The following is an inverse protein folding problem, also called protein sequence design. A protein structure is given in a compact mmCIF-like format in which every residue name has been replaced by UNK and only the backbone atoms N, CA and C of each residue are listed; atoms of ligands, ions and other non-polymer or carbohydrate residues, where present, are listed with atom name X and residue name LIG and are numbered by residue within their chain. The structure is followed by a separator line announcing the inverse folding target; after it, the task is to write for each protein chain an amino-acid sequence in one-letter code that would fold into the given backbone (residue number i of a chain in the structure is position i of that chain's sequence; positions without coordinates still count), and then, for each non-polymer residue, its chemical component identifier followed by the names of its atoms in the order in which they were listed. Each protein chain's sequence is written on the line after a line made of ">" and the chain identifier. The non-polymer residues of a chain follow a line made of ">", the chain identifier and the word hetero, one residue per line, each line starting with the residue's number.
data_IF_112339808938
#
_entry.id   IF_112339808938
#
_cell.length_a   1.000
_cell.length_b   1.000
_cell.length_c   1.000
_cell.angle_alpha   90.00
_cell.angle_beta   90.00
_cell.angle_gamma   90.00
#
_symmetry.space_group_name_H-M   'P 1'
#
loop_
_entity.id
_entity.type
_entity.pdbx_description
1 polymer ?
#
# COMPACT_ATOMS: atom_id res chain seq x y z
N UNK A 1 -3.29 -34.48 18.86
CA UNK A 1 -4.26 -34.14 19.48
C UNK A 1 -5.29 -32.74 18.79
N UNK A 2 -6.42 -33.19 19.11
CA UNK A 2 -7.58 -31.64 18.36
C UNK A 2 -7.24 -30.14 19.14
N UNK A 3 -7.42 -29.34 19.36
CA UNK A 3 -7.59 -28.10 19.92
C UNK A 3 -8.38 -27.09 19.26
N UNK A 4 -9.65 -26.76 19.90
CA UNK A 4 -10.18 -26.02 19.57
C UNK A 4 -9.64 -24.53 18.68
N UNK A 5 -9.57 -23.81 18.01
CA UNK A 5 -8.98 -22.48 17.36
C UNK A 5 -10.57 -21.59 17.25
N UNK A 6 -10.14 -20.48 18.76
CA UNK A 6 -11.77 -19.71 18.96
C UNK A 6 -11.51 -18.54 18.50
N UNK A 7 -12.44 -17.48 18.33
CA UNK A 7 -12.41 -15.83 17.20
C UNK A 7 -11.61 -15.31 18.92
N UNK A 8 -11.44 -15.70 20.14
CA UNK A 8 -11.40 -14.89 21.17
C UNK A 8 -11.75 -13.56 21.28
N UNK A 9 -11.69 -12.76 22.27
CA UNK A 9 -12.30 -11.63 22.98
C UNK A 9 -11.77 -10.05 22.06
N UNK A 10 -12.59 -9.19 22.17
CA UNK A 10 -12.19 -7.93 21.55
C UNK A 10 -12.79 -6.68 22.67
N UNK A 11 -12.13 -6.13 22.65
CA UNK A 11 -12.94 -5.16 24.09
C UNK A 11 -13.49 -4.10 23.34
N UNK A 12 -14.66 -4.09 22.83
CA UNK A 12 -15.60 -3.28 21.78
C UNK A 12 -16.40 -1.79 22.90
N UNK A 13 -16.92 -1.78 24.04
CA UNK A 13 -17.37 -0.64 24.56
C UNK A 13 -18.80 -0.93 24.07
N UNK A 14 -19.35 -0.24 23.43
CA UNK A 14 -20.37 0.63 22.94
C UNK A 14 -20.06 0.17 21.25
N UNK A 15 -18.99 -0.72 20.98
CA UNK A 15 -19.10 -1.21 19.29
C UNK A 15 -19.66 -2.46 19.25
N UNK A 16 -20.29 -2.80 18.14
CA UNK A 16 -20.52 -4.46 17.93
C UNK A 16 -19.63 -4.43 16.41
N UNK A 17 -18.70 -5.92 16.38
CA UNK A 17 -18.66 -6.12 14.95
C UNK A 17 -19.98 -7.44 14.77
N UNK A 18 -20.07 -6.77 13.35
CA UNK A 18 -21.01 -7.40 12.50
C UNK A 18 -19.48 -8.60 11.61
N UNK A 19 -20.16 -9.64 11.36
CA UNK A 19 -18.97 -10.69 10.48
C UNK A 19 -19.52 -11.46 8.99
N UNK A 20 -19.62 -11.73 8.04
CA UNK A 20 -19.63 -12.11 7.07
C UNK A 20 -19.83 -13.73 7.76
N UNK A 21 -20.20 -14.92 6.85
CA UNK A 21 -19.25 -16.41 6.69
C UNK A 21 -18.13 -16.41 6.52
N UNK A 22 -17.21 -17.38 7.11
CA UNK A 22 -15.56 -17.58 7.28
C UNK A 22 -15.61 -18.03 5.55
N UNK A 23 -14.60 -17.66 5.10
CA UNK A 23 -14.16 -18.11 3.87
C UNK A 23 -13.09 -18.73 4.18
N UNK A 24 -12.49 -20.30 3.72
CA UNK A 24 -11.14 -21.12 3.53
C UNK A 24 -10.50 -20.88 3.11
N UNK A 25 -9.06 -20.73 3.47
CA UNK A 25 -7.78 -20.81 2.46
C UNK A 25 -7.03 -21.98 2.08
N UNK A 26 -7.38 -22.90 3.09
CA UNK A 26 -6.84 -24.38 3.02
C UNK A 26 -8.22 -25.20 3.42
N UNK A 27 -7.68 -26.16 2.64
CA UNK A 27 -9.24 -27.29 2.40
C UNK A 27 -8.72 -28.37 4.14
N UNK A 28 -9.94 -28.63 4.33
CA UNK A 28 -9.96 -29.71 5.77
C UNK A 28 -9.24 -31.30 5.60
N UNK A 29 -8.19 -31.24 6.90
CA UNK A 29 -6.83 -31.75 6.62
C UNK A 29 -5.79 -31.47 6.07
N UNK A 30 -6.17 -30.59 5.49
CA UNK A 30 -4.43 -29.61 5.27
C UNK A 30 -3.72 -29.36 6.38
N UNK A 31 -2.07 -29.56 6.09
CA UNK A 31 -0.91 -29.48 7.26
C UNK A 31 -1.06 -27.76 7.07
N UNK A 32 -0.84 -26.89 7.97
CA UNK A 32 -0.36 -25.63 7.70
C UNK A 32 0.79 -24.95 8.90
N UNK A 33 1.50 -24.64 8.57
CA UNK A 33 2.54 -23.89 9.34
C UNK A 33 2.27 -23.03 10.78
N UNK A 34 1.83 -22.58 11.24
CA UNK A 34 2.31 -21.06 12.60
C UNK A 34 2.32 -20.17 11.83
N UNK A 35 1.66 -19.08 11.77
CA UNK A 35 1.66 -17.69 10.81
C UNK A 35 1.34 -17.56 9.64
N UNK A 36 0.59 -18.64 9.06
CA UNK A 36 -0.01 -19.46 7.69
C UNK A 36 -1.57 -19.09 7.84
N UNK A 37 -2.23 -17.69 7.39
CA UNK A 37 -3.51 -17.91 6.71
C UNK A 37 -4.55 -18.95 6.02
N UNK A 38 -5.46 -19.12 7.37
CA UNK A 38 -6.27 -20.12 6.89
C UNK A 38 -7.75 -20.16 6.38
N UNK A 39 -8.05 -18.75 6.97
CA UNK A 39 -9.31 -18.08 6.58
C UNK A 39 -9.55 -16.72 7.04
N UNK A 40 -10.54 -16.26 6.02
CA UNK A 40 -11.06 -14.67 6.40
C UNK A 40 -12.83 -14.42 6.54
N UNK A 41 -12.81 -13.51 6.73
CA UNK A 41 -14.46 -13.12 6.54
C UNK A 41 -14.33 -11.33 6.58
N UNK A 42 -15.44 -10.99 5.84
CA UNK A 42 -15.70 -9.54 5.82
C UNK A 42 -16.19 -8.59 7.25
N UNK A 43 -16.01 -7.68 7.78
CA UNK A 43 -16.39 -7.31 9.10
C UNK A 43 -17.30 -6.20 8.64
N UNK A 44 -18.11 -5.31 9.59
CA UNK A 44 -18.78 -4.40 9.76
C UNK A 44 -18.55 -3.52 10.94
N UNK A 45 -18.13 -2.89 11.83
CA UNK A 45 -18.07 -2.37 12.91
C UNK A 45 -19.33 -1.16 13.11
N UNK A 46 -20.33 -1.72 13.90
CA UNK A 46 -21.16 -0.70 14.06
C UNK A 46 -21.61 -0.35 15.52
N UNK A 47 -22.20 0.59 15.77
CA UNK A 47 -22.26 1.53 17.14
C UNK A 47 -23.56 0.71 17.75
N UNK A 48 -23.89 1.13 19.14
CA UNK A 48 -24.74 0.34 19.89
C UNK A 48 -26.39 0.38 19.24
N UNK A 49 -26.59 1.99 18.52
CA UNK A 49 -27.97 2.17 17.95
C UNK A 49 -27.58 1.40 16.67
N UNK A 50 -26.98 0.76 16.24
CA UNK A 50 -27.18 -0.56 15.18
C UNK A 50 -26.12 0.69 13.73
N UNK A 51 -26.07 1.62 13.18
CA UNK A 51 -25.49 2.12 12.68
C UNK A 51 -24.06 2.19 12.57
N UNK A 52 -23.06 1.87 11.36
CA UNK A 52 -22.32 1.75 10.62
C UNK A 52 -21.12 3.16 12.22
N UNK A 53 -19.74 2.38 12.69
CA UNK A 53 -19.17 3.50 13.30
C UNK A 53 -18.68 4.42 12.40
N UNK A 54 -18.29 4.31 11.12
CA UNK A 54 -17.53 5.12 10.60
C UNK A 54 -18.17 4.63 8.85
N UNK A 55 -18.43 6.01 7.74
CA UNK A 55 -18.46 5.66 6.54
C UNK A 55 -17.27 5.78 5.76
N UNK A 56 -16.15 4.63 6.00
CA UNK A 56 -15.42 5.26 4.88
C UNK A 56 -15.67 4.50 3.92
N UNK A 57 -14.65 4.95 2.47
CA UNK A 57 -14.83 4.20 1.61
C UNK A 57 -13.85 2.81 1.59
N UNK A 58 -14.06 2.61 2.55
CA UNK A 58 -13.21 0.82 2.82
C UNK A 58 -14.11 0.01 3.96
N UNK A 59 -15.45 0.43 4.15
CA UNK A 59 -16.43 -0.07 4.68
C UNK A 59 -16.47 -1.59 4.17
N UNK A 60 -17.03 -1.47 2.68
CA UNK A 60 -16.90 -2.62 1.68
C UNK A 60 -16.08 -3.89 1.49
N UNK A 61 -14.83 -3.25 2.48
CA UNK A 61 -13.38 -4.27 2.26
C UNK A 61 -12.66 -4.34 3.44
N UNK A 62 -13.46 -4.12 4.55
CA UNK A 62 -12.87 -4.24 5.63
C UNK A 62 -12.97 -5.74 6.48
N UNK A 63 -11.96 -6.75 6.74
CA UNK A 63 -11.84 -7.97 6.55
C UNK A 63 -11.04 -8.38 8.13
N UNK A 64 -11.00 -9.80 8.52
CA UNK A 64 -10.46 -10.05 9.57
C UNK A 64 -9.69 -11.08 8.74
N UNK A 65 -8.74 -11.56 8.65
CA UNK A 65 -7.67 -12.94 8.30
C UNK A 65 -7.55 -13.69 9.07
N UNK A 66 -7.61 -14.62 9.52
CA UNK A 66 -7.62 -15.77 11.00
C UNK A 66 -6.33 -16.44 10.09
N UNK A 67 -5.68 -16.41 11.07
CA UNK A 67 -3.55 -16.69 11.22
C UNK A 67 -3.83 -17.99 12.31
N UNK A 68 -3.20 -19.24 11.59
CA UNK A 68 -2.66 -20.30 12.79
C UNK A 68 -1.89 -19.95 14.03
N UNK A 69 -1.31 -20.43 15.15
CA UNK A 69 -0.80 -19.73 16.19
C UNK A 69 0.14 -20.86 15.90
N UNK A 70 0.12 -21.82 15.65
CA UNK A 70 1.05 -23.58 15.84
C UNK A 70 0.82 -24.19 14.57
N UNK A 71 1.71 -24.86 14.20
CA UNK A 71 1.79 -25.78 13.30
C UNK A 71 0.95 -27.52 13.29
N UNK A 72 -0.06 -27.97 12.12
CA UNK A 72 -1.10 -28.94 12.29
C UNK A 72 -2.22 -29.12 11.56
N UNK A 73 -2.69 -29.89 11.42
CA UNK A 73 -3.50 -30.00 10.56
C UNK A 73 -5.08 -29.60 10.55
N UNK A 74 -5.52 -29.16 9.79
CA UNK A 74 -6.87 -27.88 10.15
C UNK A 74 -7.88 -28.68 9.91
N UNK A 75 -8.78 -29.18 10.95
CA UNK A 75 -10.02 -29.68 10.70
C UNK A 75 -11.12 -28.74 10.77
N UNK A 76 -11.74 -28.33 9.67
CA UNK A 76 -13.10 -27.07 9.34
C UNK A 76 -14.28 -27.83 9.92
N UNK A 77 -15.11 -26.71 10.82
CA UNK A 77 -15.93 -27.03 11.31
C UNK A 77 -16.87 -26.73 10.53
N UNK A 78 -18.25 -27.68 10.37
CA UNK A 78 -19.37 -27.59 9.22
C UNK A 78 -20.47 -26.64 9.73
N UNK A 79 -21.02 -25.42 9.49
CA UNK A 79 -21.59 -24.60 9.81
C UNK A 79 -20.90 -23.34 9.81
N UNK A 80 -19.70 -23.05 9.70
CA UNK A 80 -18.74 -21.55 9.42
C UNK A 80 -18.63 -20.88 8.51
N UNK A 81 -19.66 -21.56 7.24
CA UNK A 81 -18.72 -21.28 6.07
C UNK A 81 -20.55 -20.74 5.33
N UNK A 82 -21.07 -19.80 5.55
CA UNK A 82 -22.23 -19.90 4.99
C UNK A 82 -22.40 -18.33 4.02
N UNK A 83 -21.46 -18.32 3.14
CA UNK A 83 -20.93 -17.13 2.06
C UNK A 83 -20.93 -15.94 2.57
N UNK A 84 -20.82 -14.79 1.76
CA UNK A 84 -20.33 -13.59 2.77
C UNK A 84 -20.32 -12.47 1.77
N UNK A 85 -21.77 -12.09 1.11
CA UNK A 85 -21.91 -10.81 1.09
C UNK A 85 -22.27 -9.77 2.52
N UNK A 86 -20.95 -8.54 1.95
CA UNK A 86 -21.42 -7.52 3.21
C UNK A 86 -22.91 -6.94 2.72
N UNK A 87 -23.52 -6.97 1.98
CA UNK A 87 -25.02 -6.30 2.14
C UNK A 87 -26.22 -7.38 2.90
N UNK A 88 -25.47 -8.77 3.05
CA UNK A 88 -26.63 -8.84 3.84
C UNK A 88 -25.95 -9.36 5.05
N UNK A 89 -24.99 -8.94 5.61
CA UNK A 89 -24.49 -8.70 6.80
C UNK A 89 -25.28 -8.78 8.19
N UNK A 90 -26.39 -8.06 8.28
CA UNK A 90 -27.52 -7.70 8.94
C UNK A 90 -28.15 -9.16 9.49
N UNK A 91 -27.91 -10.16 8.91
CA UNK A 91 -28.36 -11.38 8.88
C UNK A 91 -27.59 -12.28 9.23
N UNK A 92 -26.60 -12.43 9.71
CA UNK A 92 -25.37 -13.75 9.58
C UNK A 92 -24.83 -13.34 11.03
N UNK A 93 -23.75 -12.93 11.64
CA UNK A 93 -23.24 -13.19 12.51
C UNK A 93 -22.80 -11.93 13.28
N UNK A 94 -22.28 -11.91 14.44
CA UNK A 94 -21.71 -10.89 15.55
C UNK A 94 -20.46 -11.71 16.29
N UNK A 95 -19.27 -10.96 15.96
CA UNK A 95 -18.38 -11.59 16.81
C UNK A 95 -18.37 -12.04 18.35
N UNK A 96 -18.25 -13.31 18.05
CA UNK A 96 -18.25 -13.81 19.32
C UNK A 96 -17.40 -14.67 19.96
N UNK A 97 -16.56 -14.30 21.07
CA UNK A 97 -15.30 -14.82 21.59
C UNK A 97 -15.01 -16.60 21.66
N UNK A 98 -16.74 -16.93 21.70
CA UNK A 98 -16.76 -18.05 21.68
C UNK A 98 -16.71 -18.98 20.56
N UNK A 99 -16.90 -18.71 19.39
CA UNK A 99 -17.22 -19.35 17.92
C UNK A 99 -15.69 -19.89 17.81
N UNK A 100 -15.78 -21.23 18.04
CA UNK A 100 -14.46 -22.13 17.09
C UNK A 100 -14.87 -21.97 15.84
N UNK A 101 -13.75 -21.24 15.47
CA UNK A 101 -13.55 -21.23 13.58
C UNK A 101 -13.02 -22.90 13.23
N UNK A 102 -12.25 -23.22 13.71
CA UNK A 102 -11.90 -24.88 13.25
C UNK A 102 -11.44 -25.53 14.50
N UNK A 103 -10.64 -26.33 14.17
CA UNK A 103 -9.68 -27.22 15.06
C UNK A 103 -8.21 -27.65 14.47
N UNK A 104 -7.59 -27.79 15.47
CA UNK A 104 -5.86 -28.15 14.79
C UNK A 104 -5.47 -29.03 15.60
N UNK A 105 -5.31 -30.05 14.80
CA UNK A 105 -4.61 -31.53 14.87
C UNK A 105 -3.08 -31.51 14.52
N UNK A 106 -2.52 -31.27 16.22
CA UNK A 106 -1.21 -31.83 16.30
C UNK A 106 -0.23 -32.63 16.98
N UNK A 107 1.02 -32.60 16.96
CA UNK A 107 1.80 -33.56 17.51
C UNK A 107 1.64 -32.80 18.86
N UNK A 108 1.53 -34.20 19.98
CA UNK A 108 1.07 -33.75 21.32
C UNK A 108 3.07 -33.08 21.76
N UNK A 109 3.37 -32.29 22.06
CA UNK A 109 4.35 -31.86 22.43
C UNK A 109 4.23 -30.52 23.12
N UNK A 110 3.81 -29.87 24.28
CA UNK A 110 3.93 -28.71 25.53
C UNK A 110 2.22 -27.96 25.38
N UNK A 111 1.12 -28.50 25.02
CA UNK A 111 0.35 -27.38 24.49
C UNK A 111 -0.61 -28.03 25.64
N UNK A 112 -1.20 -27.30 26.06
CA UNK A 112 -2.73 -26.96 26.98
C UNK A 112 -4.31 -27.91 26.47
N UNK A 113 -4.50 -28.46 26.65
CA UNK A 113 -5.89 -29.02 25.45
C UNK A 113 -6.82 -27.82 25.68
N UNK A 114 -6.57 -26.72 25.72
CA UNK A 114 -7.53 -25.21 26.01
C UNK A 114 -7.66 -25.08 24.90
N UNK A 115 -8.87 -24.31 24.53
CA UNK A 115 -9.32 -23.68 23.18
C UNK A 115 -8.52 -22.80 23.13
N UNK A 116 -7.32 -22.41 21.82
CA UNK A 116 -6.76 -21.29 21.94
C UNK A 116 -7.01 -20.32 21.04
N UNK A 117 -6.33 -18.98 20.94
CA UNK A 117 -7.29 -17.93 20.63
C UNK A 117 -6.60 -17.73 18.85
N UNK A 118 -7.21 -17.63 17.41
CA UNK A 118 -7.05 -17.42 16.63
C UNK A 118 -6.14 -16.24 16.31
N UNK A 119 -4.67 -16.10 15.90
CA UNK A 119 -4.65 -14.78 15.43
C UNK A 119 -5.04 -13.93 14.22
N UNK A 120 -4.98 -12.41 14.36
CA UNK A 120 -6.07 -11.92 13.25
C UNK A 120 -5.32 -10.75 13.13
N UNK A 121 -5.20 -10.96 11.70
CA UNK A 121 -4.66 -9.55 10.74
C UNK A 121 -6.29 -8.93 10.31
N UNK A 122 -6.14 -7.63 10.48
CA UNK A 122 -6.96 -6.68 9.89
C UNK A 122 -6.57 -6.23 8.68
N UNK A 123 -7.93 -6.44 7.82
CA UNK A 123 -7.04 -5.39 6.28
C UNK A 123 -8.58 -4.80 6.09
N UNK A 124 -8.04 -3.46 5.29
CA UNK A 124 -8.92 -2.30 4.54
C UNK A 124 -8.59 -2.34 3.18
N UNK A 125 -9.74 -2.06 2.25
CA UNK A 125 -9.29 -1.86 1.06
C UNK A 125 -10.15 -0.46 0.75
N UNK A 126 -9.68 0.62 0.17
CA UNK A 126 -10.69 1.75 -0.79
C UNK A 126 -10.51 1.45 -1.65
N UNK A 127 -11.30 0.99 -2.74
CA UNK A 127 -11.68 0.85 -3.97
C UNK A 127 -11.74 2.09 -5.19
N UNK A 128 -11.45 1.87 -6.23
CA UNK A 128 -11.41 2.64 -7.14
C UNK A 128 -12.72 3.41 -7.79
N UNK A 129 -13.89 2.24 -7.60
CA UNK A 129 -14.99 2.16 -7.81
C UNK A 129 -15.87 0.90 -7.31
N UNK A 130 -16.93 1.09 -6.82
CA UNK A 130 -17.72 0.38 -6.46
C UNK A 130 -17.41 -1.70 -7.54
N UNK A 131 -17.90 -1.07 -8.32
CA UNK A 131 -18.30 -2.03 -9.42
C UNK A 131 -16.14 -2.94 -9.81
N UNK A 132 -15.66 -2.41 -9.13
CA UNK A 132 -13.92 -3.02 -9.49
C UNK A 132 -14.04 -4.23 -7.65
N UNK A 133 -15.31 -4.85 -7.46
CA UNK A 133 -15.43 -5.60 -6.95
C UNK A 133 -15.07 -7.13 -7.30
N UNK A 134 -14.29 -7.68 -6.47
CA UNK A 134 -13.42 -8.85 -6.85
C UNK A 134 -14.11 -9.75 -5.19
N UNK A 135 -14.74 -10.05 -4.95
CA UNK A 135 -14.66 -10.84 -3.82
C UNK A 135 -14.26 -12.16 -3.58
N UNK A 136 -12.91 -12.83 -4.41
CA UNK A 136 -12.99 -14.06 -4.65
C UNK A 136 -11.58 -14.63 -3.57
N UNK A 137 -11.12 -13.49 -2.93
CA UNK A 137 -9.53 -13.31 -1.73
C UNK A 137 -9.64 -12.17 -1.17
N UNK A 138 -8.33 -12.39 -0.26
CA UNK A 138 -8.34 -10.96 1.13
C UNK A 138 -7.67 -9.95 -0.10
N UNK A 139 -8.06 -8.78 0.23
CA UNK A 139 -8.22 -7.53 -0.45
C UNK A 139 -7.91 -8.17 -2.22
N UNK A 140 -8.73 -9.13 -2.80
CA UNK A 140 -9.28 -9.05 -3.86
C UNK A 140 -9.75 -7.71 -4.87
N UNK A 141 -8.99 -7.28 -6.28
CA UNK A 141 -9.92 -6.34 -6.94
C UNK A 141 -8.52 -5.08 -7.02
N UNK A 142 -9.37 -4.13 -7.47
CA UNK A 142 -8.66 -2.84 -7.58
C UNK A 142 -8.95 -2.15 -6.77
N UNK A 143 -7.82 -1.38 -5.69
CA UNK A 143 -8.24 -0.36 -4.57
C UNK A 143 -6.98 1.04 -4.82
N UNK A 144 -7.80 1.66 -4.88
CA UNK A 144 -6.91 3.36 -4.27
C UNK A 144 -5.68 3.11 -3.31
N UNK A 145 -6.23 2.39 -2.16
CA UNK A 145 -5.67 2.41 -0.85
C UNK A 145 -5.86 0.90 -0.46
N UNK A 146 -4.65 0.35 -0.42
CA UNK A 146 -5.33 -0.76 1.08
C UNK A 146 -3.90 -0.69 1.86
N UNK A 147 -4.57 -1.49 3.44
CA UNK A 147 -4.26 -1.34 4.71
C UNK A 147 -4.20 -2.86 5.07
N UNK A 148 -3.22 -2.73 6.16
CA UNK A 148 -3.20 -4.14 7.05
C UNK A 148 -2.48 -3.99 7.95
N UNK A 149 -3.05 -4.42 9.19
CA UNK A 149 -2.21 -4.40 10.29
C UNK A 149 -2.63 -5.78 11.34
N UNK A 150 -1.62 -5.89 12.50
CA UNK A 150 -2.07 -7.04 13.32
C UNK A 150 -2.70 -6.74 14.15
N UNK A 151 -4.11 -6.87 14.33
CA UNK A 151 -5.27 -6.82 15.48
C UNK A 151 -4.82 -8.03 16.99
N UNK A 152 -3.90 -8.77 16.62
CA UNK A 152 -3.63 -9.14 18.44
C UNK A 152 -2.99 -8.57 19.58
N UNK A 153 -1.90 -7.64 19.09
CA UNK A 153 -1.36 -6.45 19.66
C UNK A 153 -1.78 -5.48 19.82
N UNK A 154 -1.50 -4.28 21.09
CA UNK A 154 -2.40 -3.79 21.63
C UNK A 154 -2.43 -2.67 20.80
N UNK A 155 -2.37 -1.34 21.28
CA UNK A 155 -2.34 -0.03 20.11
C UNK A 155 -1.19 0.13 19.30
N UNK A 156 -1.66 0.87 17.91
CA UNK A 156 -0.95 0.31 16.87
C UNK A 156 0.64 1.80 17.04
N UNK A 157 1.91 1.21 16.97
CA UNK A 157 2.80 2.25 17.36
C UNK A 157 3.64 2.92 16.11
N UNK A 158 3.45 2.02 15.35
CA UNK A 158 3.97 2.12 14.12
C UNK A 158 2.68 2.17 12.85
N UNK A 159 2.84 3.36 11.99
CA UNK A 159 2.17 3.41 10.87
C UNK A 159 3.12 3.90 9.84
N UNK A 160 2.91 2.95 8.66
CA UNK A 160 4.10 2.90 7.81
C UNK A 160 3.11 3.40 6.45
N UNK A 161 3.00 4.52 5.57
CA UNK A 161 2.86 4.72 4.85
C UNK A 161 3.80 4.46 3.36
N UNK A 162 3.56 4.18 2.12
CA UNK A 162 4.76 3.87 1.20
C UNK A 162 3.84 4.84 0.10
N UNK A 163 5.34 5.36 -0.19
CA UNK A 163 4.76 6.15 -1.47
C UNK A 163 5.98 5.63 -2.78
N UNK A 164 5.55 4.71 -3.17
CA UNK A 164 6.80 3.20 -3.58
C UNK A 164 5.89 3.45 -5.27
N UNK A 165 6.34 2.63 -6.30
CA UNK A 165 5.53 2.22 -7.35
C UNK A 165 6.24 0.76 -7.50
N UNK A 166 6.36 -0.24 -8.49
CA UNK A 166 5.87 -1.44 -8.59
C UNK A 166 7.34 -1.83 -8.08
N UNK A 167 8.68 -1.30 -7.46
CA UNK A 167 9.80 -1.97 -6.93
C UNK A 167 9.59 -2.17 -5.60
N UNK A 168 8.95 -1.02 -4.96
CA UNK A 168 9.29 -1.47 -3.31
C UNK A 168 7.92 -2.12 -2.80
N UNK A 169 6.25 -1.54 -3.65
CA UNK A 169 5.49 -1.67 -3.38
C UNK A 169 4.96 -3.43 -3.24
N UNK A 170 5.82 -3.72 -4.39
CA UNK A 170 5.53 -5.43 -4.56
C UNK A 170 6.06 -5.99 -3.35
N UNK A 171 7.42 -6.21 -2.53
CA UNK A 171 7.47 -5.95 -1.77
C UNK A 171 7.14 -5.59 -0.39
N UNK A 172 6.78 -5.00 -0.11
CA UNK A 172 5.44 -4.90 1.73
C UNK A 172 4.32 -5.65 1.03
N UNK A 173 3.91 -5.65 -0.13
CA UNK A 173 2.73 -6.39 -0.18
C UNK A 173 2.60 -7.72 -0.40
N UNK A 174 3.62 -8.16 -0.05
CA UNK A 174 4.40 -9.74 0.03
C UNK A 174 3.21 -10.66 -1.08
N UNK A 175 3.95 -11.84 -1.09
CA UNK A 175 3.36 -13.18 -1.97
C UNK A 175 2.06 -13.39 -1.74
N UNK A 176 1.31 -14.04 -0.25
CA UNK A 176 0.26 -14.30 -0.14
C UNK A 176 -0.76 -13.13 0.18
N UNK A 177 -0.59 -12.72 1.48
CA UNK A 177 -1.18 -11.08 2.17
C UNK A 177 -0.81 -9.96 2.16
N UNK A 178 -1.16 -9.19 1.72
CA UNK A 178 -0.79 -7.77 2.45
C UNK A 178 0.25 -7.51 3.18
N UNK A 179 1.37 -7.54 3.11
CA UNK A 179 1.97 -6.83 4.03
C UNK A 179 2.07 -8.70 5.63
N UNK A 180 1.92 -9.42 5.62
CA UNK A 180 2.18 -10.50 6.47
C UNK A 180 3.48 -10.64 6.74
N UNK A 181 4.48 -11.06 5.78
CA UNK A 181 5.46 -11.42 5.66
C UNK A 181 6.49 -10.36 6.79
N UNK A 182 5.94 -9.21 6.47
CA UNK A 182 6.43 -7.84 7.35
C UNK A 182 6.06 -7.96 8.51
N UNK A 183 4.66 -7.97 8.91
CA UNK A 183 4.24 -7.72 10.31
C UNK A 183 4.65 -8.55 11.01
N UNK A 184 5.07 -9.94 10.56
CA UNK A 184 5.84 -10.89 11.54
C UNK A 184 7.04 -10.65 11.86
N UNK A 185 7.64 -10.01 11.30
CA UNK A 185 9.26 -9.31 11.42
C UNK A 185 9.19 -8.20 12.40
N UNK A 186 7.81 -7.99 12.71
CA UNK A 186 7.68 -6.47 13.49
C UNK A 186 7.11 -6.96 15.02
N UNK A 187 7.84 -6.36 15.75
CA UNK A 187 7.94 -6.76 17.60
C UNK A 187 6.39 -5.93 18.24
N UNK A 188 6.40 -4.76 17.29
CA UNK A 188 5.44 -4.25 17.88
C UNK A 188 3.91 -3.99 16.91
N UNK A 189 3.09 -3.61 17.75
CA UNK A 189 1.61 -3.20 16.67
C UNK A 189 1.81 -2.42 15.77
N UNK A 190 2.11 -2.53 14.53
CA UNK A 190 2.48 -1.98 12.84
C UNK A 190 1.57 -1.86 12.24
N UNK A 191 1.03 -1.17 11.58
CA UNK A 191 0.02 -0.82 10.26
C UNK A 191 0.90 -0.68 9.07
N UNK A 192 0.04 -0.68 8.41
CA UNK A 192 0.92 -1.10 6.79
C UNK A 192 0.03 -0.29 5.60
N UNK A 193 0.21 0.98 5.07
CA UNK A 193 -0.24 1.63 4.15
C UNK A 193 -0.27 1.30 3.07
N UNK A 194 -0.97 1.04 1.48
CA UNK A 194 -0.07 1.02 0.33
C UNK A 194 -0.75 1.80 -0.22
N UNK A 195 -0.90 2.64 -0.71
CA UNK A 195 -1.16 3.04 -2.21
C UNK A 195 -1.02 2.29 -3.42
N UNK A 196 -1.81 1.84 -3.80
CA UNK A 196 -1.69 1.20 -5.38
C UNK A 196 -1.19 1.77 -6.45
N UNK A 197 -0.56 1.48 -7.34
CA UNK A 197 0.21 2.59 -8.23
C UNK A 197 -0.74 2.85 -9.22
N UNK A 198 -1.20 4.52 -9.42
CA UNK A 198 -2.59 5.12 -10.00
C UNK A 198 -1.91 4.58 -11.65
N UNK A 199 -2.12 6.52 -12.59
CA UNK A 199 -2.04 6.56 -13.84
C UNK A 199 -0.84 8.07 -13.29
N UNK A 200 -0.36 8.75 -11.99
CA UNK A 200 0.74 9.27 -12.01
C UNK A 200 1.17 8.39 -10.95
N UNK A 201 2.53 8.72 -11.17
CA UNK A 201 3.99 8.12 -9.87
C UNK A 201 3.72 8.90 -8.47
N UNK A 202 3.86 8.57 -7.64
CA UNK A 202 3.58 9.64 -6.41
C UNK A 202 4.57 9.80 -5.77
N UNK A 203 5.60 11.37 -6.47
CA UNK A 203 6.45 11.83 -6.17
C UNK A 203 6.11 12.96 -5.48
N UNK A 204 7.48 13.54 -4.34
CA UNK A 204 7.59 13.98 -3.49
C UNK A 204 6.97 15.42 -3.82
N UNK A 205 7.47 16.14 -4.86
CA UNK A 205 6.33 17.43 -5.20
C UNK A 205 5.33 17.47 -5.48
N UNK A 206 4.29 16.26 -5.52
CA UNK A 206 3.55 16.20 -5.54
C UNK A 206 2.79 15.86 -4.59
N UNK A 207 3.32 15.00 -3.74
CA UNK A 207 3.18 15.16 -1.95
C UNK A 207 3.05 16.19 -1.51
N UNK A 208 3.92 17.28 -1.64
CA UNK A 208 4.00 18.53 -1.33
C UNK A 208 2.81 19.51 -1.37
N UNK A 209 3.01 19.50 -3.03
CA UNK A 209 1.39 20.25 -2.98
C UNK A 209 0.84 19.10 -2.60
N UNK A 210 -0.33 18.11 -2.76
CA UNK A 210 -1.35 17.35 -1.92
C UNK A 210 -1.91 18.00 -0.67
N UNK A 211 -0.06 17.43 -0.07
CA UNK A 211 -0.38 18.43 1.40
C UNK A 211 -1.46 19.53 1.70
N UNK A 212 -0.06 20.66 0.60
CA UNK A 212 -0.68 21.99 1.23
C UNK A 212 -2.16 22.67 0.11
N UNK A 213 -2.62 21.62 -0.50
CA UNK A 213 -4.09 22.00 -1.61
C UNK A 213 -5.06 22.43 -1.11
N UNK A 214 -5.64 23.43 -0.96
CA UNK A 214 -6.98 24.28 -0.83
C UNK A 214 -7.98 23.62 -1.64
N UNK A 215 -9.32 23.57 -0.75
CA UNK A 215 -10.51 23.16 -1.78
C UNK A 215 -10.30 24.18 -2.81
N UNK A 216 -10.20 24.97 -2.47
CA UNK A 216 -10.16 26.45 -4.17
C UNK A 216 -9.39 25.83 -5.06
N UNK A 217 -8.11 25.52 -4.70
CA UNK A 217 -7.14 24.82 -6.07
C UNK A 217 -7.98 23.25 -6.24
N UNK A 218 -8.83 22.21 -5.97
CA UNK A 218 -9.28 21.55 -6.32
C UNK A 218 -10.27 21.87 -7.06
N UNK A 219 -11.20 22.67 -6.72
CA UNK A 219 -12.01 23.55 -7.77
C UNK A 219 -11.53 24.08 -8.85
N UNK A 220 -10.70 24.78 -8.62
CA UNK A 220 -9.35 24.99 -9.96
C UNK A 220 -9.45 23.91 -11.00
N UNK A 221 -8.81 22.60 -10.62
CA UNK A 221 -8.57 21.86 -10.93
C UNK A 221 -9.53 20.61 -12.04
N UNK A 222 -10.39 21.20 -10.95
CA UNK A 222 -12.09 20.15 -12.00
C UNK A 222 -12.30 20.96 -13.01
N UNK A 223 -12.50 22.03 -12.43
CA UNK A 223 -12.51 23.40 -13.84
C UNK A 223 -11.69 23.37 -14.91
N UNK A 224 -10.23 23.06 -14.53
CA UNK A 224 -9.53 22.63 -16.25
C UNK A 224 -9.74 21.95 -16.74
N UNK A 225 -9.48 20.71 -16.08
CA UNK A 225 -10.20 19.68 -17.05
C UNK A 225 -11.65 19.37 -17.31
N UNK A 226 -12.81 20.35 -17.09
CA UNK A 226 -13.88 20.62 -17.52
C UNK A 226 -13.67 21.27 -18.77
N UNK A 227 -12.79 22.52 -18.79
CA UNK A 227 -12.39 23.28 -19.89
C UNK A 227 -11.69 22.88 -20.91
N UNK A 228 -11.04 21.89 -20.87
CA UNK A 228 -10.36 21.21 -21.48
C UNK A 228 -11.23 20.35 -22.45
N UNK A 229 -11.88 19.47 -21.77
CA UNK A 229 -12.87 18.29 -22.55
C UNK A 229 -14.00 19.38 -23.19
N UNK A 230 -14.72 20.42 -23.14
CA UNK A 230 -15.17 21.05 -23.41
C UNK A 230 -14.82 22.09 -24.57
N UNK A 231 -13.73 22.39 -24.44
CA UNK A 231 -13.31 23.80 -25.39
C UNK A 231 -12.59 22.94 -26.34
N UNK A 232 -12.03 21.73 -26.14
CA UNK A 232 -10.87 21.33 -27.41
C UNK A 232 -11.71 20.93 -28.85
N UNK A 233 -10.32 21.49 -29.34
CA UNK A 233 -10.83 20.93 -31.27
C UNK A 233 -10.49 19.52 -31.10
N UNK A 234 -10.33 18.68 -30.15
CA UNK A 234 -10.12 17.43 -30.35
C UNK A 234 -10.79 16.38 -30.10
N UNK A 235 -11.01 15.48 -30.65
CA UNK A 235 -11.94 14.16 -30.00
C UNK A 235 -11.83 13.35 -29.42
N UNK A 236 -12.37 13.32 -28.00
CA UNK A 236 -11.94 12.32 -26.83
C UNK A 236 -12.03 11.09 -26.99
N UNK A 237 -11.74 10.00 -27.36
CA UNK A 237 -12.14 8.72 -27.05
C UNK A 237 -11.81 8.33 -25.99
N UNK A 238 -12.22 7.13 -25.82
CA UNK A 238 -12.72 6.25 -24.45
C UNK A 238 -11.25 6.17 -23.37
N UNK A 239 -10.25 6.31 -23.95
CA UNK A 239 -9.06 6.09 -23.39
C UNK A 239 -8.87 7.26 -22.60
N UNK A 240 -8.98 8.27 -23.82
CA UNK A 240 -8.69 10.15 -23.14
C UNK A 240 -9.78 9.80 -21.82
N UNK A 241 -11.05 9.63 -21.57
CA UNK A 241 -11.60 9.66 -20.37
C UNK A 241 -11.24 9.04 -19.39
N UNK A 242 -10.90 7.66 -19.40
CA UNK A 242 -10.05 6.89 -18.40
C UNK A 242 -8.92 7.84 -17.98
N UNK A 243 -8.31 7.88 -18.71
CA UNK A 243 -6.67 8.51 -18.33
C UNK A 243 -6.99 9.65 -17.87
N UNK A 244 -7.69 10.84 -18.29
CA UNK A 244 -7.95 11.90 -17.46
C UNK A 244 -8.91 11.98 -16.22
N UNK A 245 -9.90 10.82 -16.34
CA UNK A 245 -10.41 10.78 -14.74
C UNK A 245 -9.80 10.13 -13.84
N UNK A 246 -8.75 9.55 -14.16
CA UNK A 246 -7.73 8.42 -13.15
C UNK A 246 -6.59 10.20 -13.04
N UNK A 247 -6.15 10.81 -13.73
CA UNK A 247 -5.06 11.65 -13.45
C UNK A 247 -6.16 12.81 -12.42
N UNK A 248 -7.36 12.94 -12.71
CA UNK A 248 -8.19 13.95 -11.68
C UNK A 248 -8.26 13.33 -10.27
N UNK A 249 -8.54 12.14 -10.19
CA UNK A 249 -9.20 11.50 -9.04
C UNK A 249 -7.93 11.02 -8.26
N UNK A 250 -6.42 10.76 -8.89
CA UNK A 250 -5.12 10.71 -8.44
C UNK A 250 -4.64 12.45 -7.61
N UNK A 251 -5.09 13.41 -8.54
CA UNK A 251 -4.70 14.51 -7.88
C UNK A 251 -5.50 15.74 -6.85
N UNK A 252 -7.15 15.01 -6.71
CA UNK A 252 -8.17 15.30 -6.21
C UNK A 252 -8.27 14.59 -4.60
N UNK A 253 -7.34 13.47 -4.82
CA UNK A 253 -7.32 12.44 -3.34
C UNK A 253 -6.06 12.32 -3.06
N UNK A 254 -5.73 12.87 -1.72
CA UNK A 254 -4.54 12.57 -0.93
C UNK A 254 -5.25 11.72 0.19
N UNK A 255 -4.98 10.69 -0.02
CA UNK A 255 -5.34 9.66 1.33
C UNK A 255 -3.93 9.84 2.08
N UNK A 256 -3.12 10.84 1.83
CA UNK A 256 -2.12 11.24 3.22
C UNK A 256 -2.50 11.41 4.24
N UNK A 257 -3.75 12.65 4.34
CA UNK A 257 -3.99 12.89 5.73
C UNK A 257 -5.41 12.39 6.04
N UNK A 258 -5.53 11.16 5.18
CA UNK A 258 -6.98 10.46 5.87
C UNK A 258 -6.47 9.78 7.05
N UNK A 259 -7.70 10.41 8.51
CA UNK A 259 -7.78 9.13 9.33
C UNK A 259 -8.31 8.46 8.88
N UNK A 260 -7.44 7.23 9.29
CA UNK A 260 -8.51 5.72 9.80
C UNK A 260 -8.59 5.07 11.26
N UNK A 261 -9.51 4.12 10.90
CA UNK A 261 -9.71 3.08 12.05
C UNK A 261 -9.20 1.68 11.96
N UNK A 262 -8.33 1.42 13.28
CA UNK A 262 -7.75 0.21 13.51
C UNK A 262 -8.43 -0.69 14.26
N UNK A 263 -8.93 -1.54 14.19
CA UNK A 263 -9.42 -2.96 15.06
C UNK A 263 -8.15 -3.73 15.70
N UNK A 264 -8.25 -3.46 17.10
CA UNK A 264 -7.49 -4.31 17.88
C UNK A 264 -8.46 -5.77 18.76
N UNK A 265 -7.41 -6.23 19.48
CA UNK A 265 -8.44 -6.96 20.38
C UNK A 265 -8.35 -5.75 21.90
N UNK A 266 -7.52 -5.04 22.03
CA UNK A 266 -7.88 -3.74 22.94
C UNK A 266 -9.01 -2.82 22.10
N UNK A 267 -9.79 -3.04 21.09
CA UNK A 267 -10.46 -2.14 20.20
C UNK A 267 -10.39 -1.01 19.44
N UNK A 268 -10.92 -0.17 19.42
CA UNK A 268 -11.14 0.09 18.02
C UNK A 268 -10.26 1.65 18.29
N UNK A 269 -9.56 2.13 17.57
CA UNK A 269 -8.31 3.46 17.69
C UNK A 269 -8.32 3.95 16.21
N UNK A 270 -8.64 5.27 16.17
CA UNK A 270 -8.81 6.62 15.35
C UNK A 270 -7.07 6.50 15.23
N UNK A 271 -6.34 5.97 14.21
CA UNK A 271 -5.28 6.19 14.14
C UNK A 271 -4.80 7.85 13.90
N UNK A 272 -3.56 7.85 14.36
CA UNK A 272 -3.30 9.43 13.60
C UNK A 272 -2.23 9.37 12.36
N UNK A 273 -2.06 10.16 11.75
CA UNK A 273 -1.16 10.28 10.24
C UNK A 273 0.07 9.59 10.64
N UNK A 274 0.67 8.97 9.40
CA UNK A 274 1.56 7.96 9.35
C UNK A 274 2.69 8.68 10.30
N UNK A 275 3.46 7.83 10.85
CA UNK A 275 4.45 8.37 11.81
C UNK A 275 5.79 7.86 11.25
N UNK A 276 5.61 6.96 9.85
CA UNK A 276 6.95 6.70 9.13
C UNK A 276 6.24 6.30 7.63
N UNK A 277 6.91 7.25 7.12
CA UNK A 277 6.97 7.33 5.36
C UNK A 277 7.36 6.80 5.06
N UNK A 278 7.97 5.73 3.81
CA UNK A 278 8.37 4.84 2.96
C UNK A 278 8.34 5.15 1.37
N UNK A 279 9.81 5.95 0.64
CA UNK A 279 9.14 6.25 -0.08
C UNK A 279 10.61 5.76 -1.44
N UNK A 280 10.35 5.33 -2.53
CA UNK A 280 11.07 4.50 -3.31
C UNK A 280 11.81 5.92 -4.10
N UNK A 281 13.16 5.90 -4.00
CA UNK A 281 13.67 6.92 -4.90
C UNK A 281 13.43 6.44 -6.83
N UNK A 282 13.07 5.47 -7.22
CA UNK A 282 12.78 5.20 -8.06
C UNK A 282 11.38 6.24 -8.58
N UNK A 283 10.25 5.90 -7.66
CA UNK A 283 9.14 6.87 -8.23
C UNK A 283 9.85 8.54 -8.03
N UNK A 284 11.29 8.83 -8.11
CA UNK A 284 11.15 10.08 -7.65
C UNK A 284 12.04 10.49 -9.33
N UNK A 285 11.40 10.82 -10.27
CA UNK A 285 11.65 11.02 -11.63
C UNK A 285 12.16 12.60 -11.99
N UNK A 286 13.78 12.12 -13.05
CA UNK A 286 14.39 13.55 -12.54
C UNK A 286 13.32 14.60 -13.77
N UNK A 287 11.75 14.01 -14.62
CA UNK A 287 11.75 14.69 -15.54
C UNK A 287 9.95 14.75 -15.00
N UNK A 288 9.58 15.95 -14.65
CA UNK A 288 8.16 15.98 -14.38
C UNK A 288 7.48 17.08 -15.90
N UNK A 289 6.10 17.17 -15.53
CA UNK A 289 5.41 17.95 -16.55
C UNK A 289 4.21 18.79 -15.41
N UNK A 290 4.69 20.45 -15.29
CA UNK A 290 4.27 21.28 -14.90
C UNK A 290 3.04 22.16 -15.42
N UNK A 291 1.79 22.27 -14.62
CA UNK A 291 0.65 23.04 -15.38
C UNK A 291 1.13 24.05 -15.76
N UNK A 292 0.91 24.89 -16.83
CA UNK A 292 1.67 26.46 -17.08
C UNK A 292 0.58 27.55 -15.97
N UNK A 293 -1.12 27.03 -16.28
CA UNK A 293 -1.18 28.16 -15.08
C UNK A 293 -1.82 27.82 -13.90
N UNK A 294 -2.42 26.39 -13.56
CA UNK A 294 -1.82 26.32 -12.30
C UNK A 294 -0.82 25.42 -11.60
N UNK A 295 -0.22 25.60 -12.22
CA UNK A 295 1.12 25.13 -11.33
C UNK A 295 1.43 23.61 -10.98
N UNK A 296 0.97 23.07 -11.04
CA UNK A 296 0.65 21.38 -10.01
C UNK A 296 1.91 20.80 -11.16
N UNK A 297 2.53 19.47 -10.24
CA UNK A 297 3.23 18.81 -10.96
C UNK A 297 2.84 17.46 -11.45
N UNK A 298 2.82 16.89 -11.88
CA UNK A 298 3.06 15.56 -12.20
C UNK A 298 3.84 14.22 -12.95
N UNK A 299 3.86 13.57 -12.45
CA UNK A 299 5.03 12.31 -13.25
C UNK A 299 4.35 10.96 -13.49
N UNK A 300 4.56 10.61 -14.71
CA UNK A 300 3.85 9.63 -15.13
C UNK A 300 5.12 8.26 -15.65
N UNK A 301 5.09 6.60 -15.54
CA UNK A 301 5.50 5.78 -16.04
C UNK A 301 5.35 5.83 -17.65
N UNK A 302 6.69 5.83 -18.32
CA UNK A 302 6.79 5.82 -19.83
C UNK A 302 5.85 5.19 -20.37
N UNK A 303 6.02 3.78 -19.79
CA UNK A 303 4.97 3.12 -20.24
C UNK A 303 3.56 3.46 -20.44
N UNK A 304 2.69 4.38 -19.37
CA UNK A 304 1.38 4.55 -19.18
C UNK A 304 1.11 5.57 -20.32
N UNK A 305 2.24 6.40 -20.46
CA UNK A 305 2.16 7.89 -21.63
C UNK A 305 2.04 7.22 -22.92
N UNK A 306 2.17 5.85 -22.92
CA UNK A 306 2.62 5.01 -24.53
C UNK A 306 0.10 4.68 -24.83
N UNK A 307 -0.06 4.48 -23.39
CA UNK A 307 -1.49 3.97 -23.93
C UNK A 307 -2.50 5.20 -23.67
N UNK A 308 -2.29 6.23 -23.34
CA UNK A 308 -2.56 7.57 -23.57
C UNK A 308 -3.17 8.03 -25.08
N UNK A 309 -4.73 8.39 -24.74
CA UNK A 309 -4.97 8.62 -26.37
C UNK A 309 -4.76 10.15 -26.89
N UNK A 310 -4.70 10.46 -28.42
CA UNK A 310 -4.59 11.40 -28.34
C UNK A 310 -4.72 12.82 -27.80
N UNK A 311 -6.46 13.33 -27.49
CA UNK A 311 -6.51 14.50 -27.27
C UNK A 311 -5.62 14.76 -25.77
N UNK A 312 -5.95 13.45 -24.90
CA UNK A 312 -4.57 13.65 -23.81
C UNK A 312 -3.55 14.15 -24.02
N UNK A 313 -3.08 13.60 -25.12
CA UNK A 313 -1.40 13.70 -25.29
C UNK A 313 -1.16 15.23 -25.90
N UNK A 314 -2.08 15.84 -26.21
CA UNK A 314 -2.44 17.30 -26.65
C UNK A 314 -2.42 18.18 -25.61
N UNK A 315 -3.11 17.52 -24.68
CA UNK A 315 -3.23 18.82 -23.83
C UNK A 315 -2.18 18.93 -22.98
N UNK A 316 -1.80 17.84 -22.73
CA UNK A 316 -0.25 17.90 -21.79
C UNK A 316 0.63 18.81 -22.69
N UNK A 317 0.82 18.47 -23.74
CA UNK A 317 2.02 19.40 -24.81
C UNK A 317 1.15 20.90 -24.52
N UNK A 318 0.64 21.27 -24.80
CA UNK A 318 -0.32 22.65 -24.96
C UNK A 318 -0.32 23.12 -23.14
N UNK A 319 -0.89 22.49 -22.66
CA UNK A 319 -1.14 22.87 -20.60
C UNK A 319 0.32 22.49 -19.81
N UNK A 320 1.35 22.09 -20.00
CA UNK A 320 2.46 21.56 -19.04
C UNK A 320 3.51 21.96 -20.27
N UNK A 321 4.65 22.33 -19.07
CA UNK A 321 5.82 22.39 -19.03
C UNK A 321 6.47 20.93 -19.19
N UNK A 322 7.57 20.92 -19.77
CA UNK A 322 8.40 19.57 -19.25
C UNK A 322 9.56 20.08 -18.68
N UNK A 323 9.78 19.75 -17.31
CA UNK A 323 10.72 20.23 -16.33
C UNK A 323 11.29 19.13 -16.43
N UNK A 324 13.17 19.42 -16.24
CA UNK A 324 14.11 18.50 -15.70
C UNK A 324 14.42 18.72 -14.61
N UNK A 325 14.33 18.52 -13.52
CA UNK A 325 14.77 18.07 -12.11
C UNK A 325 16.40 18.18 -11.81
N UNK A 326 17.02 18.38 -11.39
CA UNK A 326 18.27 18.30 -11.28
C UNK A 326 18.29 17.25 -9.56
N UNK A 327 19.19 17.10 -9.28
CA UNK A 327 19.66 16.11 -7.88
C UNK A 327 19.46 16.93 -6.37
N UNK A 328 19.80 18.26 -6.69
CA UNK A 328 20.01 19.42 -5.80
C UNK A 328 17.81 19.73 -5.57
N UNK A 329 17.11 19.71 -6.47
CA UNK A 329 15.53 19.63 -6.34
C UNK A 329 15.56 18.60 -5.84
N UNK A 330 15.67 17.66 -6.19
CA UNK A 330 14.84 16.44 -5.55
C UNK A 330 15.45 16.82 -4.30
N UNK A 331 16.73 16.93 -3.86
CA UNK A 331 17.27 16.65 -2.29
C UNK A 331 16.54 17.89 -1.77
N UNK A 332 16.31 19.01 -2.04
CA UNK A 332 15.62 20.22 -1.55
C UNK A 332 14.04 19.86 -1.14
N UNK A 333 13.14 19.14 -2.22
CA UNK A 333 11.63 18.47 -1.89
C UNK A 333 11.68 17.63 -0.47
N UNK A 334 12.81 16.82 -0.65
CA UNK A 334 12.93 16.21 0.52
C UNK A 334 13.19 16.77 2.05
N UNK A 335 13.97 17.61 1.76
CA UNK A 335 13.75 18.92 3.22
C UNK A 335 12.65 19.28 3.53
N UNK A 336 12.68 19.52 2.45
CA UNK A 336 10.87 20.53 3.02
C UNK A 336 9.55 19.25 3.33
N UNK A 337 9.60 18.22 2.56
CA UNK A 337 8.83 16.92 3.17
C UNK A 337 8.88 17.35 4.41
N UNK A 338 10.16 16.88 4.86
CA UNK A 338 11.10 16.35 6.37
C UNK A 338 10.10 17.38 6.87
N UNK A 339 10.49 19.59 6.42
CA UNK A 339 10.45 20.10 7.61
C UNK A 339 8.63 20.40 7.76
N UNK A 340 7.66 19.81 6.27
CA UNK A 340 6.17 19.43 6.85
C UNK A 340 5.49 18.75 7.71
N UNK A 341 6.58 17.26 7.80
CA UNK A 341 5.76 16.37 8.45
C UNK A 341 6.19 16.63 9.85
N UNK A 342 6.91 17.24 10.16
CA UNK A 342 7.33 17.81 11.95
C UNK A 342 8.72 16.24 11.97
N UNK A 343 9.64 17.22 13.73
CA UNK A 343 10.00 15.92 14.16
C UNK A 343 9.47 14.60 14.52
N UNK A 344 8.29 14.46 14.21
CA UNK A 344 8.00 13.27 15.01
C UNK A 344 7.25 12.11 13.41
N UNK A 345 7.64 12.07 12.36
CA UNK A 345 7.51 11.53 11.34
C UNK A 345 9.04 10.97 10.76
N UNK A 346 9.07 9.47 10.78
CA UNK A 346 10.32 9.17 10.43
C UNK A 346 10.07 9.22 8.40
N UNK A 347 11.06 10.03 7.98
CA UNK A 347 10.98 9.43 6.32
C UNK A 347 12.04 8.71 6.19
N UNK A 348 11.85 7.64 5.39
CA UNK A 348 12.76 6.21 4.76
C UNK A 348 12.33 6.62 3.64
N UNK A 349 14.21 6.26 2.85
CA UNK A 349 14.33 6.45 1.31
C UNK A 349 14.69 5.03 1.01
N UNK A 350 13.79 4.34 -0.04
CA UNK A 350 14.65 3.01 -0.23
C UNK A 350 15.37 3.61 -2.04
N UNK A 351 16.55 3.32 -1.63
CA UNK A 351 17.79 3.98 -2.77
C UNK A 351 17.67 2.77 -4.01
N UNK A 352 17.90 2.93 -5.46
CA UNK A 352 18.02 2.38 -6.35
C UNK A 352 19.01 1.52 -6.55
N UNK A 353 19.03 0.24 -6.56
CA UNK A 353 19.97 -0.68 -6.77
C UNK A 353 20.65 -0.53 -8.10
N UNK A 354 22.03 0.21 -8.33
CA UNK A 354 22.67 0.08 -9.83
C UNK A 354 22.73 -1.15 -10.26
N UNK A 355 21.84 -1.34 -11.55
CA UNK A 355 22.26 -2.82 -12.16
C UNK A 355 23.02 -2.79 -13.78
N UNK A 356 24.08 -2.85 -13.77
CA UNK A 356 24.82 -2.59 -15.23
C UNK A 356 23.96 -3.09 -16.45
N UNK A 357 23.43 -4.24 -16.38
CA UNK A 357 22.42 -4.91 -17.23
C UNK A 357 21.21 -4.04 -17.49
N UNK A 358 20.75 -3.00 -16.76
CA UNK A 358 19.77 -2.37 -16.91
C UNK A 358 20.25 -1.07 -17.22
N UNK A 359 21.59 -0.89 -18.21
CA UNK A 359 22.47 0.29 -18.93
C UNK A 359 21.83 0.15 -20.34
N UNK A 360 20.36 -0.78 -20.55
CA UNK A 360 19.85 -1.00 -21.57
C UNK A 360 18.53 0.20 -21.04
N UNK A 361 18.41 1.32 -21.83
CA UNK A 361 17.70 1.69 -22.53
C UNK A 361 15.94 1.72 -22.56
N UNK A 362 15.54 2.12 -21.26
CA UNK A 362 14.20 2.93 -21.45
C UNK A 362 14.10 3.88 -21.62
N UNK A 363 14.58 4.76 -22.49
CA UNK A 363 14.40 6.29 -23.12
C UNK A 363 13.29 6.04 -23.74
N UNK A 364 12.02 6.20 -23.11
CA UNK A 364 10.70 7.01 -23.29
C UNK A 364 11.28 8.30 -23.88
N UNK A 365 11.53 8.83 -24.54
CA UNK A 365 11.73 10.15 -25.13
C UNK A 365 9.67 10.54 -25.03
N UNK A 366 9.18 11.16 -24.09
CA UNK A 366 8.02 11.30 -23.96
C UNK A 366 7.02 11.31 -25.26
N UNK A 367 7.65 11.64 -25.75
CA UNK A 367 7.00 11.92 -27.76
C UNK A 367 7.46 11.94 -28.80
N UNK A 368 8.88 11.28 -28.68
CA UNK A 368 10.03 11.47 -29.91
C UNK A 368 10.55 10.17 -30.05
N UNK A 369 11.66 9.97 -31.30
CA UNK A 369 12.34 8.78 -30.99
C UNK A 369 13.64 9.03 -30.46
N UNK A 370 14.00 8.02 -29.28
CA UNK A 370 15.15 8.11 -28.60
C UNK A 370 16.10 8.61 -29.01
N UNK A 371 16.94 9.98 -28.71
CA UNK A 371 18.25 10.23 -28.61
C UNK A 371 19.23 10.30 -27.63
N UNK A 372 20.15 9.33 -27.75
CA UNK A 372 21.10 9.33 -26.62
C UNK A 372 21.28 8.28 -25.46
N UNK A 373 22.51 7.60 -25.62
CA UNK A 373 22.64 6.27 -24.76
C UNK A 373 23.77 6.99 -23.70
N UNK A 374 23.55 5.81 -22.49
CA UNK A 374 24.54 6.14 -21.54
C UNK A 374 24.61 7.21 -20.30
N UNK A 375 23.35 7.48 -19.60
CA UNK A 375 23.20 8.37 -18.63
C UNK A 375 22.27 7.59 -17.42
N UNK A 376 21.71 6.40 -17.79
CA UNK A 376 20.76 5.99 -16.43
C UNK A 376 21.28 5.87 -15.25
N UNK A 377 22.85 4.94 -15.10
CA UNK A 377 23.78 4.68 -14.13
C UNK A 377 24.33 5.63 -13.38
N UNK A 378 24.57 6.49 -14.24
CA UNK A 378 25.50 7.58 -13.58
C UNK A 378 24.26 8.67 -12.30
N UNK A 379 23.32 8.69 -13.34
CA UNK A 379 21.99 9.62 -12.55
C UNK A 379 21.83 8.53 -11.39
N UNK A 380 21.73 7.84 -11.33
CA UNK A 380 21.21 6.57 -10.22
C UNK A 380 21.96 6.73 -8.89
N UNK A 381 23.39 6.53 -9.70
CA UNK A 381 24.51 7.00 -8.49
C UNK A 381 24.54 8.25 -7.83
N UNK A 382 24.35 9.25 -8.61
CA UNK A 382 24.31 10.82 -7.79
C UNK A 382 23.42 10.66 -6.85
N UNK A 383 21.92 10.15 -7.75
CA UNK A 383 20.88 9.89 -6.79
C UNK A 383 21.19 9.29 -5.12
N UNK A 384 21.83 8.22 -5.19
CA UNK A 384 22.12 7.80 -4.05
C UNK A 384 23.00 8.18 -3.49
N UNK A 385 24.23 8.81 -3.62
CA UNK A 385 24.86 9.78 -3.17
C UNK A 385 24.32 11.05 -2.32
N UNK A 386 23.59 11.61 -3.06
CA UNK A 386 22.32 12.63 -2.32
C UNK A 386 21.87 11.83 -1.59
N UNK A 387 21.33 10.57 -1.34
CA UNK A 387 20.76 10.45 -0.34
C UNK A 387 21.35 9.93 1.08
N UNK A 388 22.63 9.52 0.70
CA UNK A 388 23.93 9.50 1.76
C UNK A 388 24.60 10.65 2.75
N UNK A 389 23.75 11.72 2.02
CA UNK A 389 24.75 13.02 2.76
C UNK A 389 23.01 13.78 3.43
N UNK A 390 21.78 13.28 2.65
CA UNK A 390 21.11 13.50 3.45
C UNK A 390 20.80 12.50 5.00
N UNK A 391 21.05 11.68 4.48
CA UNK A 391 21.55 10.86 5.92
C UNK A 391 22.59 10.76 6.62
N UNK A 392 22.79 11.59 6.41
CA UNK A 392 24.17 12.20 7.52
C UNK A 392 24.16 13.43 7.68
N UNK A 393 23.01 14.20 7.24
CA UNK A 393 22.54 15.70 8.01
C UNK A 393 21.41 15.14 9.38
N UNK A 394 20.89 14.00 9.18
CA UNK A 394 19.70 13.87 10.12
C UNK A 394 18.47 13.97 9.50
N UNK A 395 18.16 14.45 7.99
CA UNK A 395 16.58 14.34 7.37
C UNK A 395 16.38 13.23 7.36
N UNK A 396 16.66 12.12 6.67
CA UNK A 396 16.02 10.85 6.65
C UNK A 396 16.93 9.92 6.74
N UNK A 397 16.03 8.49 6.55
CA UNK A 397 16.96 6.90 6.74
C UNK A 397 16.87 6.60 5.64
N UNK A 398 18.12 5.64 5.05
CA UNK A 398 18.33 5.15 3.96
C UNK A 398 17.80 3.71 4.25
N UNK A 399 17.02 3.18 3.41
CA UNK A 399 17.20 1.58 3.20
C UNK A 399 17.51 1.50 1.61
N UNK A 400 18.96 0.36 1.89
CA UNK A 400 20.01 0.50 1.32
C UNK A 400 19.76 -0.69 -0.15
N UNK A 401 19.04 -0.66 -0.56
CA UNK A 401 18.71 -1.62 -1.97
C UNK A 401 19.72 -2.27 -2.64
N UNK A 402 20.29 -1.27 -3.12
CA UNK A 402 21.67 -0.92 -3.42
C UNK A 402 22.99 -2.50 -2.85
N UNK A 403 23.09 -1.88 -1.76
CA UNK A 403 23.53 -2.73 -0.82
C UNK A 403 23.14 -4.17 -0.81
N UNK A 404 21.88 -4.42 -0.67
CA UNK A 404 21.27 -5.42 0.06
C UNK A 404 21.60 -6.55 -1.75
N UNK A 405 21.44 -5.61 -2.80
CA UNK A 405 21.19 -6.28 -4.23
C UNK A 405 22.70 -6.56 -4.45
N UNK A 406 23.49 -6.17 -4.32
CA UNK A 406 25.00 -5.88 -4.33
C UNK A 406 25.85 -7.80 -3.68
N UNK A 407 24.92 -7.61 -2.55
CA UNK A 407 25.51 -8.83 -1.66
C UNK A 407 25.03 -10.28 -2.30
N UNK A 408 23.59 -10.37 -2.54
CA UNK A 408 23.27 -11.23 -3.15
C UNK A 408 23.24 -11.86 -4.71
N UNK A 409 23.58 -10.49 -5.50
CA UNK A 409 23.83 -10.64 -6.96
C UNK A 409 22.72 -10.01 -7.42
N UNK A 410 23.28 -8.85 -8.04
CA UNK A 410 22.31 -7.41 -8.26
C UNK A 410 21.79 -7.91 -9.84
N UNK A 411 22.22 -8.93 -10.74
CA UNK A 411 21.87 -8.82 -11.86
C UNK A 411 20.45 -9.82 -11.73
N UNK A 412 21.07 -11.13 -10.63
CA UNK A 412 20.41 -11.95 -10.57
C UNK A 412 18.72 -11.85 -9.90
N UNK A 413 18.84 -11.11 -8.82
CA UNK A 413 17.74 -10.72 -8.12
C UNK A 413 17.06 -9.41 -8.12
N UNK A 414 17.38 -8.57 -9.46
CA UNK A 414 16.66 -7.40 -9.89
C UNK A 414 16.96 -7.43 -11.70
N UNK A 415 16.62 -8.69 -11.99
CA UNK A 415 16.64 -8.79 -13.45
C UNK A 415 16.46 -8.12 -14.57
N UNK A 416 15.31 -7.38 -13.88
CA UNK A 416 14.99 -5.99 -15.33
C UNK A 416 15.79 -4.47 -14.91
N UNK A 417 15.93 -4.27 -13.58
CA UNK A 417 16.80 -3.66 -12.87
C UNK A 417 15.34 -2.72 -12.23
N UNK A 418 14.36 -3.22 -12.14
CA UNK A 418 13.43 -2.16 -11.12
C UNK A 418 12.41 -3.60 -10.01
N UNK A 419 12.21 -4.80 -10.79
CA UNK A 419 11.50 -5.69 -9.69
C UNK A 419 12.32 -6.86 -8.99
N UNK A 420 12.01 -6.82 -7.54
CA UNK A 420 12.64 -7.60 -6.51
C UNK A 420 12.22 -9.40 -6.64
N UNK A 421 13.77 -10.16 -6.75
CA UNK A 421 12.91 -11.62 -6.28
C UNK A 421 12.33 -11.84 -5.24
N UNK A 422 11.75 -12.74 -5.17
CA UNK A 422 11.50 -13.22 -3.24
C UNK A 422 12.27 -13.23 -2.59
N UNK A 423 13.70 -13.59 -2.92
CA UNK A 423 14.58 -13.58 -1.93
C UNK A 423 14.87 -12.16 -1.98
N UNK A 424 15.72 -11.59 -3.00
CA UNK A 424 15.55 -9.99 -1.96
C UNK A 424 14.43 -9.19 -1.27
N UNK A 425 13.31 -9.83 -1.86
CA UNK A 425 12.00 -8.68 -1.22
C UNK A 425 12.22 -9.22 0.32
N UNK A 426 12.57 -10.63 0.51
CA UNK A 426 12.41 -11.00 2.37
C UNK A 426 14.06 -10.56 2.82
N UNK A 427 15.03 -10.57 2.54
CA UNK A 427 16.03 -9.46 2.95
C UNK A 427 15.45 -7.90 3.05
N UNK A 428 15.15 -7.41 2.30
CA UNK A 428 14.42 -5.54 1.74
C UNK A 428 13.57 -5.69 2.86
N UNK A 429 12.88 -6.78 3.32
CA UNK A 429 11.67 -6.62 4.11
C UNK A 429 12.47 -6.84 5.88
N UNK A 430 13.14 -7.67 5.98
CA UNK A 430 14.27 -8.31 7.25
C UNK A 430 14.86 -6.34 7.36
N UNK A 431 15.93 -6.20 6.83
CA UNK A 431 16.20 -4.75 6.56
C UNK A 431 15.45 -3.37 7.15
N UNK A 432 14.51 -3.26 6.27
CA UNK A 432 13.31 -2.50 6.98
C UNK A 432 12.73 -2.61 7.91
N UNK A 433 12.46 -3.60 8.91
CA UNK A 433 12.08 -3.95 9.92
C UNK A 433 13.19 -3.66 11.26
N UNK A 434 14.24 -4.28 10.78
CA UNK A 434 15.53 -3.72 11.24
C UNK A 434 15.79 -1.94 11.94
N UNK A 435 15.46 -1.90 10.73
CA UNK A 435 15.62 0.26 10.65
C UNK A 435 15.12 0.61 11.44
N UNK A 436 12.92 0.27 11.47
CA UNK A 436 12.01 0.62 11.84
C UNK A 436 12.23 0.34 13.45
N UNK A 437 12.60 -0.74 13.68
CA UNK A 437 13.18 -1.62 15.64
C UNK A 437 14.35 -0.86 16.13
N UNK A 438 15.07 -0.45 15.22
CA UNK A 438 16.48 0.20 15.97
C UNK A 438 16.39 1.90 16.91
N UNK A 439 15.40 2.29 17.04
CA UNK A 439 14.96 3.43 17.21
C UNK A 439 13.43 3.40 18.02
#
# INVERSE_FOLDING_TARGET
>A
MKIPLILGDINLHDIRIQMSGIRWLCSDGQYCKSGIPIAYCNVLLVKGDGSPLYNSGEIHDFQAVFITPFDGFIHIQKGNSHGGLIDQLPYYFFWDSKITICEIECEAQNFVLEAQQVQVIFAAGKRYFDAAENRTGILSGWFQRTRAWTGDRGQIKNTILTLGICDILNGLRGSEIVSLEFMELMPLSTQVILFQDGVLVPTVSMLLEQIKRTPENLSDLIVNFSVMIKSSTYIFESEDYLFLGAILNSLANSNFLDTTLTLTRSGVNENTPSNIVLISLAAQPTKLFRHKSLGYSIAFHGFRLQKMGAATRMWLKENFYLINRSVDEIATELRELCNLLGPNVRILVCNIAANPMSAFISHYDLFDKATFKEIGDINQRERNVMLDELASEGILEVVDLNLLSAKLGTSRNIPDGMHMTGVLEQEFLKELARIIIKK
#
